data_IF_481924927580
#
_entry.id   IF_481924927580
#
_cell.length_a   1.000
_cell.length_b   1.000
_cell.length_c   1.000
_cell.angle_alpha   90.00
_cell.angle_beta   90.00
_cell.angle_gamma   90.00
#
_symmetry.space_group_name_H-M   'P 1'
#
loop_
_entity.id
_entity.type
_entity.pdbx_description
1 polymer ?
#
# COMPACT_ATOMS: atom_id res chain seq x y z
N UNK A 1 -1.71 0.12 23.99
CA UNK A 1 -3.22 1.03 22.63
C UNK A 1 -2.68 0.83 21.31
N UNK A 2 -0.77 0.59 21.02
CA UNK A 2 -0.74 0.23 19.39
C UNK A 2 -1.27 -0.97 18.96
N UNK A 3 -1.72 -1.92 19.54
CA UNK A 3 -2.46 -2.77 19.53
C UNK A 3 -3.93 -2.61 18.52
N UNK A 4 -4.62 -1.90 19.02
CA UNK A 4 -5.98 -1.59 18.43
C UNK A 4 -5.76 -1.20 17.04
N UNK A 5 -5.06 -0.31 16.76
CA UNK A 5 -4.78 0.11 15.22
C UNK A 5 -4.05 -0.80 14.48
N UNK A 6 -3.43 -1.54 14.96
CA UNK A 6 -2.61 -2.75 14.09
C UNK A 6 -3.92 -4.09 13.76
N UNK A 7 -4.75 -3.89 15.12
CA UNK A 7 -6.59 -4.93 14.87
C UNK A 7 -7.18 -4.29 13.83
N UNK A 8 -7.33 -2.85 13.95
CA UNK A 8 -7.96 -2.41 12.89
C UNK A 8 -7.65 -2.07 11.46
N UNK A 9 -6.18 -2.66 11.16
CA UNK A 9 -5.60 -2.50 10.11
C UNK A 9 -6.09 -4.14 9.38
N UNK A 10 -5.62 -4.75 10.32
CA UNK A 10 -5.85 -6.69 9.82
C UNK A 10 -7.30 -6.91 9.55
N UNK A 11 -8.03 -6.51 10.42
CA UNK A 11 -9.64 -7.06 10.60
C UNK A 11 -10.55 -6.18 9.54
N UNK A 12 -10.41 -4.80 9.31
CA UNK A 12 -10.62 -3.88 8.75
C UNK A 12 -10.65 -3.38 6.93
N UNK A 13 -9.26 -2.60 7.46
CA UNK A 13 -8.53 -1.97 6.39
C UNK A 13 -7.64 -2.87 5.09
N UNK A 14 -7.06 -4.21 5.57
CA UNK A 14 -6.75 -5.36 4.67
C UNK A 14 -7.80 -5.96 4.16
N UNK A 15 -8.23 -6.43 4.88
CA UNK A 15 -9.26 -7.12 4.58
C UNK A 15 -10.32 -6.21 3.63
N UNK A 16 -11.15 -4.99 3.35
CA UNK A 16 -11.41 -4.47 2.65
C UNK A 16 -10.65 -4.29 1.20
N UNK A 17 -9.58 -3.99 1.32
CA UNK A 17 -8.49 -4.01 0.21
C UNK A 17 -8.30 -4.99 -0.32
N UNK A 18 -8.22 -6.18 0.59
CA UNK A 18 -8.05 -7.67 -0.33
C UNK A 18 -9.69 -7.27 -1.59
N UNK A 19 -10.61 -7.60 -0.60
CA UNK A 19 -12.14 -8.05 -1.05
C UNK A 19 -12.30 -7.34 -2.04
N UNK A 20 -11.98 -5.85 -2.07
CA UNK A 20 -11.94 -4.93 -3.28
C UNK A 20 -11.47 -5.36 -4.44
N UNK A 21 -10.15 -5.64 -4.65
CA UNK A 21 -8.77 -6.73 -5.22
C UNK A 21 -9.22 -7.29 -5.86
N UNK A 22 -10.05 -8.53 -5.29
CA UNK A 22 -10.31 -9.70 -5.59
C UNK A 22 -11.57 -9.56 -6.43
N UNK A 23 -12.46 -8.85 -6.02
CA UNK A 23 -14.35 -8.42 -6.71
C UNK A 23 -13.74 -7.76 -8.11
N UNK A 24 -12.88 -6.84 -8.04
CA UNK A 24 -12.19 -5.94 -9.21
C UNK A 24 -11.62 -7.09 -10.49
N UNK A 25 -10.72 -7.63 -9.93
CA UNK A 25 -10.57 -9.29 -10.64
C UNK A 25 -11.29 -10.03 -11.64
N UNK A 26 -12.50 -10.31 -10.14
CA UNK A 26 -13.41 -11.63 -10.67
C UNK A 26 -14.42 -10.51 -12.36
N UNK A 27 -14.92 -9.24 -11.69
CA UNK A 27 -15.03 -8.70 -12.63
C UNK A 27 -14.55 -8.10 -14.00
N UNK A 28 -13.18 -8.43 -14.01
CA UNK A 28 -12.22 -7.98 -15.05
C UNK A 28 -12.50 -9.30 -16.25
N UNK A 29 -12.65 -10.17 -15.47
CA UNK A 29 -12.99 -11.85 -15.82
C UNK A 29 -13.91 -12.14 -16.78
N UNK A 30 -14.94 -11.48 -16.37
CA UNK A 30 -16.28 -11.63 -17.20
C UNK A 30 -17.03 -10.96 -18.33
N UNK A 31 -17.47 -11.48 -18.70
CA UNK A 31 -17.84 -10.70 -20.34
C UNK A 31 -19.03 -9.50 -20.23
N UNK A 32 -18.92 -8.37 -20.83
CA UNK A 32 -19.84 -7.03 -20.03
C UNK A 32 -19.55 -6.79 -19.31
N UNK A 33 -18.46 -6.57 -18.16
CA UNK A 33 -18.52 -6.13 -16.71
C UNK A 33 -17.55 -5.04 -16.51
N UNK A 34 -16.99 -4.40 -17.73
CA UNK A 34 -15.53 -3.36 -17.81
C UNK A 34 -16.41 -2.33 -16.89
N UNK A 35 -17.69 -2.30 -16.85
CA UNK A 35 -18.25 -0.86 -15.86
C UNK A 35 -17.73 -1.04 -14.44
N UNK A 36 -18.37 -2.40 -14.08
CA UNK A 36 -18.54 -3.31 -12.39
C UNK A 36 -16.65 -3.17 -12.44
N UNK A 37 -15.82 -3.83 -13.32
CA UNK A 37 -14.45 -3.83 -13.21
C UNK A 37 -13.98 -2.27 -12.69
N UNK A 38 -14.18 -1.64 -13.64
CA UNK A 38 -13.42 0.09 -13.48
C UNK A 38 -14.15 0.76 -12.23
N UNK A 39 -15.71 0.83 -11.87
CA UNK A 39 -16.56 1.29 -10.76
C UNK A 39 -15.47 0.35 -9.61
N UNK A 40 -15.12 -0.56 -9.36
CA UNK A 40 -14.44 -1.67 -8.32
C UNK A 40 -12.99 -1.08 -8.17
N UNK A 41 -12.55 -0.89 -9.37
CA UNK A 41 -10.86 0.15 -9.40
C UNK A 41 -10.90 1.24 -8.69
N UNK A 42 -11.88 2.37 -8.95
CA UNK A 42 -11.54 3.50 -9.02
C UNK A 42 -12.24 3.52 -6.56
N UNK A 43 -12.72 2.05 -6.40
CA UNK A 43 -13.43 2.32 -5.21
C UNK A 43 -11.72 1.85 -4.48
N UNK A 44 -11.19 0.79 -4.88
CA UNK A 44 -9.68 0.25 -4.18
C UNK A 44 -8.85 1.58 -3.99
N UNK A 45 -8.85 2.61 -5.46
CA UNK A 45 -7.84 3.42 -5.02
C UNK A 45 -8.20 4.62 -4.14
N UNK A 46 -9.52 4.61 -3.97
CA UNK A 46 -10.13 5.21 -2.47
C UNK A 46 -9.61 4.28 -1.45
N UNK A 47 -9.82 3.12 -1.33
CA UNK A 47 -9.43 2.16 -0.11
C UNK A 47 -7.72 2.45 -0.04
N UNK A 48 -7.34 2.61 -1.07
CA UNK A 48 -5.19 2.59 -0.78
C UNK A 48 -5.11 3.45 -0.52
N UNK A 49 -5.64 5.00 -0.67
CA UNK A 49 -5.55 6.20 0.09
C UNK A 49 -6.08 6.45 1.52
N UNK A 50 -7.45 5.93 1.91
CA UNK A 50 -7.48 5.55 3.34
C UNK A 50 -6.41 5.28 3.90
N UNK A 51 -6.07 3.42 3.45
CA UNK A 51 -5.08 2.81 3.82
C UNK A 51 -4.05 3.45 4.20
N UNK A 52 -3.47 4.36 3.52
CA UNK A 52 -2.02 5.33 3.28
C UNK A 52 -2.34 6.43 4.76
N UNK A 53 -3.97 6.96 4.59
CA UNK A 53 -3.70 8.02 5.76
C UNK A 53 -4.19 7.49 7.07
N UNK A 54 -4.48 6.28 7.21
CA UNK A 54 -4.55 5.58 8.74
C UNK A 54 -3.36 5.42 8.96
N UNK A 55 -2.77 4.93 7.74
CA UNK A 55 -1.14 4.77 8.49
C UNK A 55 -0.63 5.85 8.82
N UNK A 56 -0.75 6.81 8.29
CA UNK A 56 0.53 7.85 8.85
C UNK A 56 -0.55 8.65 9.79
N UNK A 57 -1.41 8.35 9.96
CA UNK A 57 -2.16 9.04 11.72
C UNK A 57 -2.15 8.10 12.63
N UNK A 58 -1.12 6.76 12.66
CA UNK A 58 -0.93 5.78 13.26
C UNK A 58 0.32 5.74 13.37
N UNK A 59 1.43 6.01 13.03
CA UNK A 59 2.79 6.23 12.20
C UNK A 59 3.50 5.60 13.69
N UNK A 60 3.84 6.44 14.11
CA UNK A 60 4.92 6.01 15.22
C UNK A 60 4.41 5.00 16.19
N UNK A 61 3.15 5.12 16.32
CA UNK A 61 2.59 3.62 17.29
C UNK A 61 2.56 2.37 16.51
N UNK A 62 2.50 2.38 15.61
CA UNK A 62 2.72 1.31 14.90
C UNK A 62 4.17 0.85 14.51
N UNK A 63 5.15 2.24 14.27
CA UNK A 63 6.67 1.49 13.92
C UNK A 63 7.22 1.22 15.40
N UNK A 64 6.90 1.88 16.32
CA UNK A 64 7.22 1.53 17.68
C UNK A 64 6.95 -0.23 18.34
N UNK A 65 6.14 -0.73 17.83
CA UNK A 65 5.23 -1.99 17.88
C UNK A 65 6.38 -3.17 17.51
N UNK A 66 6.36 -4.32 18.30
CA UNK A 66 7.01 -5.50 18.11
C UNK A 66 6.78 -6.01 17.09
N UNK A 67 5.83 -5.93 16.47
CA UNK A 67 5.25 -6.97 14.57
C UNK A 67 5.23 -5.51 13.95
N UNK A 68 6.10 -4.59 13.70
CA UNK A 68 5.89 -3.36 12.61
C UNK A 68 6.68 -4.08 11.55
N UNK A 69 7.66 -4.76 11.65
CA UNK A 69 8.05 -5.25 10.02
C UNK A 69 7.27 -6.29 9.23
N UNK A 70 6.40 -7.17 10.13
CA UNK A 70 5.98 -8.19 9.73
C UNK A 70 4.48 -7.05 9.03
N UNK A 71 4.22 -6.08 9.98
CA UNK A 71 2.60 -4.78 9.21
C UNK A 71 3.01 -4.29 8.05
N UNK A 72 4.08 -3.87 8.39
CA UNK A 72 4.97 -2.98 7.04
C UNK A 72 4.98 -4.00 5.43
N UNK A 73 5.81 -5.01 5.42
CA UNK A 73 5.42 -5.55 4.53
C UNK A 73 3.76 -6.24 4.13
N UNK A 74 3.09 -6.32 5.20
CA UNK A 74 1.79 -6.34 4.77
C UNK A 74 1.01 -5.39 4.30
N UNK A 75 1.54 -4.11 4.03
CA UNK A 75 1.25 -2.71 3.69
C UNK A 75 1.70 -3.28 2.12
N UNK A 76 3.08 -3.28 2.02
CA UNK A 76 3.71 -3.34 0.69
C UNK A 76 3.63 -4.60 -0.28
N UNK A 77 2.89 -5.72 0.26
CA UNK A 77 2.50 -6.44 -0.38
C UNK A 77 1.06 -6.27 -1.45
N UNK A 78 0.17 -5.44 -0.14
CA UNK A 78 -1.14 -5.48 -1.31
C UNK A 78 -1.18 -3.95 -1.94
N UNK A 79 -0.18 -3.27 -1.71
CA UNK A 79 0.91 -2.06 -2.97
C UNK A 79 1.02 -2.33 -4.13
N UNK A 80 1.76 -3.90 -3.86
CA UNK A 80 2.47 -4.56 -5.00
C UNK A 80 1.34 -5.09 -5.72
N UNK A 81 0.42 -5.72 -5.51
CA UNK A 81 -0.63 -6.68 -5.75
C UNK A 81 -1.15 -5.73 -6.77
N UNK A 82 -1.45 -4.73 -6.13
CA UNK A 82 -2.75 -3.66 -6.51
C UNK A 82 -2.20 -3.16 -7.75
N UNK A 83 -0.79 -2.68 -7.64
CA UNK A 83 0.16 -1.94 -8.89
C UNK A 83 0.02 -3.24 -10.20
N UNK A 84 0.35 -4.08 -9.76
CA UNK A 84 0.37 -5.11 -10.95
C UNK A 84 -0.84 -5.83 -11.19
N UNK A 85 -2.23 -5.84 -10.42
CA UNK A 85 -3.69 -5.56 -10.96
C UNK A 85 -3.50 -5.50 -12.48
N UNK A 86 -4.05 -6.39 -13.67
CA UNK A 86 -4.27 -6.79 -14.86
C UNK A 86 -5.90 -7.03 -15.08
N UNK A 87 -6.59 -6.01 -15.82
CA UNK A 87 -7.97 -6.48 -16.18
C UNK A 87 -8.26 -6.94 -17.57
N UNK A 88 -7.11 -7.36 -18.32
CA UNK A 88 -7.11 -8.17 -19.55
C UNK A 88 -7.81 -7.56 -20.69
N UNK A 89 -9.02 -8.13 -20.88
CA UNK A 89 -9.51 -7.17 -22.03
C UNK A 89 -9.78 -6.14 -22.08
N UNK A 90 -10.08 -5.69 -20.45
CA UNK A 90 -10.17 -4.27 -20.41
C UNK A 90 -9.80 -3.43 -20.08
N UNK A 91 -8.23 -3.65 -21.17
CA UNK A 91 -6.69 -2.68 -20.28
C UNK A 91 -5.97 -2.55 -19.21
N UNK A 92 -4.92 -1.67 -18.85
CA UNK A 92 -4.63 -1.69 -17.88
C UNK A 92 -5.34 -1.12 -16.66
N UNK A 93 -4.68 -1.46 -15.38
CA UNK A 93 -5.04 -0.84 -14.21
C UNK A 93 -4.30 0.36 -13.73
N UNK A 94 -4.73 1.30 -13.51
CA UNK A 94 -4.43 2.95 -13.27
C UNK A 94 -3.75 2.86 -12.15
N UNK A 95 -3.94 1.64 -10.68
CA UNK A 95 -3.47 1.85 -9.52
C UNK A 95 -2.18 2.08 -9.35
N UNK A 96 -1.83 0.86 -10.36
CA UNK A 96 -0.05 1.73 -10.85
C UNK A 96 0.46 2.99 -10.52
N UNK A 97 -0.52 3.51 -10.99
CA UNK A 97 -0.17 5.70 -10.93
C UNK A 97 -0.43 5.98 -9.46
N UNK A 98 -0.96 5.51 -8.95
CA UNK A 98 -0.97 6.39 -7.54
C UNK A 98 -0.61 6.08 -6.26
N UNK A 99 -0.37 4.09 -6.53
CA UNK A 99 0.14 3.42 -5.59
C UNK A 99 1.81 4.27 -4.87
N UNK A 100 2.89 4.27 -6.36
CA UNK A 100 3.89 5.50 -5.70
C UNK A 100 4.11 6.45 -5.21
N UNK A 101 3.07 7.19 -5.56
CA UNK A 101 2.87 8.52 -4.60
C UNK A 101 2.56 8.48 -3.40
N UNK A 102 1.19 7.45 -2.97
CA UNK A 102 1.09 7.08 -1.49
C UNK A 102 2.31 6.65 -0.97
N UNK A 103 2.62 6.01 -1.61
CA UNK A 103 4.25 4.85 -1.06
C UNK A 103 5.92 6.27 -0.22
N UNK A 104 5.73 7.32 -1.32
CA UNK A 104 6.17 8.21 -1.77
C UNK A 104 5.88 9.00 -0.02
N UNK A 105 4.32 9.37 -0.52
CA UNK A 105 4.08 10.16 1.09
C UNK A 105 4.25 9.50 2.40
N UNK A 106 4.75 8.42 2.38
CA UNK A 106 4.71 7.59 3.93
C UNK A 106 5.90 7.81 3.72
N UNK A 107 7.19 7.23 3.21
CA UNK A 107 8.47 6.75 3.60
C UNK A 107 9.07 8.70 3.67
N UNK A 108 8.36 9.75 3.11
CA UNK A 108 8.72 10.67 3.15
C UNK A 108 8.51 11.39 4.64
N UNK A 109 7.09 11.08 5.19
CA UNK A 109 6.62 11.16 6.63
C UNK A 109 7.43 10.54 7.55
N UNK A 110 7.91 9.31 7.49
CA UNK A 110 8.94 8.40 8.30
C UNK A 110 10.19 9.11 8.46
N UNK A 111 10.66 9.47 7.16
CA UNK A 111 11.67 10.53 7.58
C UNK A 111 11.72 11.88 7.53
N UNK A 112 11.24 12.60 7.91
CA UNK A 112 10.21 13.76 8.99
C UNK A 112 10.16 13.21 10.12
N UNK A 113 9.80 12.07 10.83
CA UNK A 113 9.53 11.52 11.98
C UNK A 113 10.84 11.11 12.37
N UNK A 114 12.05 10.94 11.97
CA UNK A 114 13.16 10.49 12.10
C UNK A 114 13.18 8.68 12.53
N UNK A 115 11.79 7.89 11.72
CA UNK A 115 11.61 6.54 12.00
C UNK A 115 12.85 5.82 10.79
N UNK A 116 13.24 6.75 10.23
CA UNK A 116 14.34 5.87 9.09
C UNK A 116 15.68 6.06 10.08
N UNK A 117 15.99 6.68 10.68
CA UNK A 117 17.32 7.30 11.72
C UNK A 117 18.44 5.79 12.02
N UNK A 118 17.12 5.03 13.08
CA UNK A 118 17.64 3.72 13.12
C UNK A 118 18.10 2.90 11.68
N UNK A 119 19.49 2.75 11.47
CA UNK A 119 20.01 1.84 10.06
C UNK A 119 19.26 0.89 10.01
N UNK A 120 19.18 -0.29 10.95
CA UNK A 120 18.22 -1.25 10.78
C UNK A 120 17.32 -1.01 10.48
N UNK A 121 16.13 -0.06 10.58
CA UNK A 121 15.02 0.30 10.44
C UNK A 121 14.87 0.92 9.11
N UNK A 122 15.78 1.83 8.52
CA UNK A 122 16.14 2.42 7.36
C UNK A 122 16.28 1.49 6.08
N UNK A 123 17.20 0.24 6.82
CA UNK A 123 17.61 -0.68 5.49
C UNK A 123 17.11 -1.43 5.03
N UNK A 124 15.95 -1.63 5.71
CA UNK A 124 14.91 -2.73 5.47
C UNK A 124 13.57 -1.79 4.61
N UNK A 125 12.81 -0.93 5.50
CA UNK A 125 11.90 -0.09 5.22
C UNK A 125 12.51 0.39 3.03
N UNK A 126 13.56 0.50 2.97
CA UNK A 126 14.39 0.98 1.19
C UNK A 126 14.91 -0.41 1.02
N UNK A 127 15.02 -1.42 1.71
CA UNK A 127 15.30 -2.92 0.74
C UNK A 127 13.62 -3.12 0.03
N UNK A 128 12.55 -2.75 0.61
CA UNK A 128 11.51 -3.75 1.13
C UNK A 128 10.92 -2.30 -0.24
N UNK A 129 10.75 -1.47 -0.08
CA UNK A 129 10.15 -0.15 -1.03
C UNK A 129 10.99 0.05 -2.77
N UNK A 130 12.14 -0.24 -2.27
CA UNK A 130 12.79 -0.43 -3.85
C UNK A 130 12.58 -1.66 -4.38
N UNK A 131 12.13 -2.76 -4.09
CA UNK A 131 11.87 -3.92 -4.48
C UNK A 131 10.71 -3.60 -5.35
N UNK A 132 9.53 -2.72 -4.42
CA UNK A 132 8.29 -2.88 -5.72
C UNK A 132 8.16 -1.47 -6.21
N UNK A 133 9.14 -0.98 -5.85
CA UNK A 133 8.75 1.22 -6.76
C UNK A 133 10.28 1.30 -6.78
N UNK A 134 11.62 0.68 -8.17
CA UNK A 134 12.22 1.26 -7.83
C UNK A 134 12.88 2.47 -8.29
N UNK A 135 11.61 3.35 -8.89
CA UNK A 135 12.00 4.64 -9.51
C UNK A 135 11.73 5.74 -7.95
N UNK A 136 11.45 5.27 -6.91
CA UNK A 136 11.48 6.04 -5.70
C UNK A 136 12.75 6.28 -5.05
N UNK A 137 14.05 4.93 -5.33
CA UNK A 137 15.38 4.75 -4.90
C UNK A 137 15.40 6.63 -4.85
N UNK A 138 16.24 6.86 -6.24
CA UNK A 138 16.90 7.86 -6.37
C UNK A 138 16.25 9.37 -5.80
N UNK A 139 14.87 9.28 -5.18
CA UNK A 139 14.55 10.65 -4.93
C UNK A 139 14.51 10.83 -3.56
N UNK A 140 13.99 9.46 -2.77
CA UNK A 140 13.89 9.39 -1.34
C UNK A 140 15.01 8.97 -0.35
N UNK A 141 15.97 8.08 -1.17
CA UNK A 141 17.30 8.01 -0.77
C UNK A 141 18.37 8.29 -1.43
N UNK A 142 18.66 9.80 -1.43
CA UNK A 142 19.83 10.14 -2.54
C UNK A 142 21.33 9.38 -0.99
N UNK A 143 22.07 9.32 -2.23
CA UNK A 143 23.29 9.38 -1.49
C UNK A 143 23.98 10.22 -0.59
#
# INVERSE_FOLDING_TARGET
MSSNRINYFNFVIFAMVDELHEKMLEYSRRENAERESRSTEETLKLAMELLSDMYLQSLRQITESSGFRTFWSGILRRKDTCMKADLGQYGPSTLGEIIPDLLRKIITQMKEEGILEPRYVGDYIYLDTVDICPHLKDELFPL
#
